data_IF_347382763986
#
_entry.id   IF_347382763986
#
_cell.length_a   1.000
_cell.length_b   1.000
_cell.length_c   1.000
_cell.angle_alpha   90.00
_cell.angle_beta   90.00
_cell.angle_gamma   90.00
#
_symmetry.space_group_name_H-M   'P 1'
#
loop_
_entity.id
_entity.type
_entity.pdbx_description
1 polymer ?
#
# COMPACT_ATOMS: atom_id res chain seq x y z
N UNK A 1 -6.98 8.33 4.41
CA UNK A 1 -5.97 9.64 4.73
C UNK A 1 -7.18 10.45 5.58
N UNK A 2 -6.33 11.06 6.87
CA UNK A 2 -7.25 12.27 7.47
C UNK A 2 -7.63 13.27 6.50
N UNK A 3 -8.49 14.31 6.66
CA UNK A 3 -9.09 15.39 6.40
C UNK A 3 -7.99 16.62 5.82
N UNK A 4 -7.20 16.53 6.63
CA UNK A 4 -5.66 17.22 6.61
C UNK A 4 -5.50 16.70 4.97
N UNK A 5 -5.20 15.39 5.07
CA UNK A 5 -4.10 14.94 3.75
C UNK A 5 -5.20 15.15 2.64
N UNK A 6 -6.61 14.71 2.93
CA UNK A 6 -7.64 15.06 1.59
C UNK A 6 -7.81 16.72 1.55
N UNK A 7 -7.54 17.41 2.18
CA UNK A 7 -7.12 19.06 2.04
C UNK A 7 -6.10 19.28 1.02
N UNK A 8 -4.90 18.48 1.37
CA UNK A 8 -3.94 18.71 0.42
C UNK A 8 -3.75 18.25 -1.02
N UNK A 9 -4.78 17.34 -1.44
CA UNK A 9 -5.54 16.73 -2.65
C UNK A 9 -6.10 18.16 -3.53
N UNK A 10 -6.83 19.09 -2.95
CA UNK A 10 -8.41 19.65 -3.02
C UNK A 10 -7.67 20.18 -4.48
N UNK A 11 -6.62 20.65 -4.83
CA UNK A 11 -6.61 20.98 -6.43
C UNK A 11 -6.46 20.10 -7.35
N UNK A 12 -6.15 18.92 -7.41
CA UNK A 12 -6.02 17.86 -7.69
C UNK A 12 -6.92 16.60 -7.59
N UNK A 13 -8.23 17.01 -8.54
CA UNK A 13 -8.93 15.64 -8.47
C UNK A 13 -8.63 14.35 -8.79
N UNK A 14 -7.89 14.09 -9.49
CA UNK A 14 -6.97 12.44 -9.79
C UNK A 14 -6.35 12.22 -8.33
N UNK A 15 -5.66 13.24 -7.73
CA UNK A 15 -5.46 12.57 -6.27
C UNK A 15 -6.32 12.30 -5.51
N UNK A 16 -6.88 12.98 -5.39
CA UNK A 16 -8.15 13.34 -4.38
C UNK A 16 -9.37 11.86 -4.73
N UNK A 17 -9.49 11.59 -6.09
CA UNK A 17 -10.22 10.55 -6.45
C UNK A 17 -8.90 8.96 -6.31
N UNK A 18 -8.03 8.60 -6.09
CA UNK A 18 -7.45 7.90 -5.53
C UNK A 18 -6.74 7.86 -4.32
N UNK A 19 -6.82 9.02 -3.61
CA UNK A 19 -6.85 8.79 -1.83
C UNK A 19 -8.09 7.81 -1.38
N UNK A 20 -8.99 7.84 -2.03
CA UNK A 20 -10.51 7.09 -1.87
C UNK A 20 -10.56 5.97 -2.43
N UNK A 21 -9.62 4.99 -2.66
CA UNK A 21 -9.08 3.85 -2.93
C UNK A 21 -9.85 3.37 -2.06
N UNK A 22 -9.93 1.66 -2.06
CA UNK A 22 -9.86 0.98 -0.58
C UNK A 22 -8.39 0.00 -0.63
N UNK A 23 -7.39 0.66 -0.93
CA UNK A 23 -5.97 0.07 -0.59
C UNK A 23 -5.78 -0.41 0.63
N UNK A 24 -5.11 -1.17 0.72
CA UNK A 24 -4.62 -1.76 2.09
C UNK A 24 -6.49 -2.19 3.07
N UNK A 25 -7.21 -1.98 2.66
CA UNK A 25 -8.62 -2.31 3.67
C UNK A 25 -8.86 -4.05 3.38
N UNK A 26 -9.06 -4.25 4.66
CA UNK A 26 -9.61 -5.74 4.77
C UNK A 26 -10.95 -5.90 5.55
N UNK A 27 -11.58 -6.92 5.61
CA UNK A 27 -12.39 -7.12 6.42
C UNK A 27 -11.93 -8.57 7.25
N UNK A 28 -11.84 -8.54 8.50
CA UNK A 28 -10.86 -9.53 8.98
C UNK A 28 -11.80 -9.58 10.36
N UNK A 29 -11.96 -11.05 10.83
CA UNK A 29 -12.68 -11.78 11.62
C UNK A 29 -13.02 -12.67 12.08
N UNK A 30 -12.92 -13.32 13.10
CA UNK A 30 -13.26 -15.18 13.55
C UNK A 30 -14.69 -14.77 13.77
N UNK A 31 -15.64 -16.13 13.07
CA UNK A 31 -16.93 -16.34 13.07
C UNK A 31 -17.07 -17.80 13.20
N UNK A 32 -18.03 -18.42 13.60
CA UNK A 32 -18.81 -19.44 13.80
C UNK A 32 -19.61 -19.76 12.54
N UNK A 33 -19.83 -19.02 11.30
CA UNK A 33 -20.88 -18.83 11.03
C UNK A 33 -20.81 -20.04 9.78
N UNK A 34 -22.11 -20.14 8.96
CA UNK A 34 -22.65 -21.60 8.66
C UNK A 34 -22.12 -21.10 6.53
N UNK A 35 -22.44 -19.43 6.83
CA UNK A 35 -22.04 -19.00 5.49
C UNK A 35 -21.60 -17.38 5.26
N UNK A 36 -20.91 -16.91 4.31
CA UNK A 36 -20.66 -15.72 4.96
C UNK A 36 -21.04 -14.49 3.59
N UNK A 37 -22.00 -14.09 3.43
CA UNK A 37 -22.37 -13.63 1.84
C UNK A 37 -21.72 -11.90 2.02
N UNK A 38 -21.35 -11.48 0.82
CA UNK A 38 -20.88 -9.92 0.40
C UNK A 38 -21.52 -9.52 -0.43
N UNK A 39 -21.95 -8.76 -0.45
CA UNK A 39 -22.72 -7.79 -2.06
C UNK A 39 -21.86 -6.26 -1.86
N UNK A 40 -21.15 -5.61 -2.85
CA UNK A 40 -20.82 -4.59 -3.08
C UNK A 40 -20.61 -4.02 -4.68
N UNK A 41 -20.06 -2.88 -4.43
CA UNK A 41 -19.81 -1.55 -5.72
C UNK A 41 -18.95 -1.41 -5.92
N UNK A 42 -17.84 -1.28 -7.22
CA UNK A 42 -16.77 -0.88 -7.83
C UNK A 42 -17.43 0.19 -8.32
N UNK A 43 -15.95 1.26 -7.55
CA UNK A 43 -16.50 2.64 -8.55
C UNK A 43 -14.93 3.05 -9.04
N UNK A 44 -14.70 3.73 -10.32
CA UNK A 44 -13.46 4.44 -10.28
C UNK A 44 -12.52 5.38 -8.81
N UNK A 45 -11.32 4.59 -9.09
CA UNK A 45 -10.11 4.97 -7.77
C UNK A 45 -8.85 5.50 -8.29
N UNK A 46 -8.93 4.55 -9.45
CA UNK A 46 -7.63 4.88 -10.23
C UNK A 46 -7.66 5.29 -11.83
N UNK A 47 -6.77 4.96 -12.94
CA UNK A 47 -6.66 4.94 -14.02
C UNK A 47 -7.13 3.59 -14.35
N UNK A 48 -7.46 2.66 -13.84
CA UNK A 48 -7.44 0.68 -14.01
C UNK A 48 -8.83 0.73 -14.03
N UNK A 49 -9.44 -0.69 -14.80
CA UNK A 49 -10.82 -0.63 -14.65
C UNK A 49 -11.05 -2.07 -14.35
N UNK A 50 -10.32 -2.43 -14.28
CA UNK A 50 -9.92 -4.30 -13.42
C UNK A 50 -10.38 -3.72 -11.63
N UNK A 51 -10.99 -4.65 -11.23
CA UNK A 51 -10.73 -4.56 -10.15
C UNK A 51 -11.31 -6.05 -9.09
N UNK A 52 -10.27 -6.40 -8.27
CA UNK A 52 -10.52 -7.69 -7.77
C UNK A 52 -10.19 -7.96 -6.12
N UNK A 53 -10.96 -9.20 -5.63
CA UNK A 53 -11.80 -9.24 -4.24
C UNK A 53 -10.95 -10.56 -4.02
N UNK A 54 -9.98 -10.28 -2.94
CA UNK A 54 -9.36 -11.95 -2.47
C UNK A 54 -9.95 -12.39 -1.03
N UNK A 55 -10.53 -13.50 -1.29
CA UNK A 55 -11.34 -14.30 0.25
C UNK A 55 -10.24 -15.20 0.76
N UNK A 56 -10.10 -15.22 2.21
CA UNK A 56 -9.00 -16.50 3.32
C UNK A 56 -9.71 -16.64 4.12
N UNK A 57 -9.42 -18.17 4.29
CA UNK A 57 -9.95 -18.59 5.17
C UNK A 57 -8.64 -19.36 6.18
N UNK A 58 -8.57 -19.12 7.36
CA UNK A 58 -7.61 -19.16 7.96
C UNK A 58 -6.08 -19.34 7.38
N UNK A 59 -5.92 -17.90 6.85
CA UNK A 59 -4.74 -17.54 6.08
C UNK A 59 -4.82 -18.78 4.43
N UNK A 60 -5.28 -19.26 4.19
CA UNK A 60 -5.49 -19.97 2.98
C UNK A 60 -6.71 -19.57 1.92
N UNK A 61 -5.92 -18.81 1.17
CA UNK A 61 -6.85 -18.26 -0.22
C UNK A 61 -7.82 -19.02 -0.62
N UNK A 62 -8.74 -19.04 -0.71
CA UNK A 62 -9.75 -19.98 -1.01
C UNK A 62 -11.12 -19.29 -2.20
N UNK A 63 -10.89 -18.19 -2.14
CA UNK A 63 -11.33 -17.46 -3.57
C UNK A 63 -11.00 -16.45 -3.98
N UNK A 64 -10.97 -15.96 -5.47
CA UNK A 64 -10.54 -14.74 -6.00
C UNK A 64 -11.59 -14.05 -6.73
N UNK A 65 -11.89 -12.88 -6.52
CA UNK A 65 -13.36 -12.29 -7.98
C UNK A 65 -12.69 -11.38 -8.37
N UNK A 66 -12.73 -11.19 -9.18
CA UNK A 66 -12.34 -10.19 -10.08
C UNK A 66 -13.40 -9.88 -11.71
N UNK A 67 -13.34 -8.38 -11.93
CA UNK A 67 -13.58 -8.09 -13.29
C UNK A 67 -12.59 -7.18 -13.86
N UNK A 68 -12.70 -7.55 -15.49
CA UNK A 68 -11.74 -6.98 -16.48
C UNK A 68 -12.29 -5.34 -16.00
N UNK A 69 -13.33 -5.65 -16.09
CA UNK A 69 -13.82 -3.89 -16.68
C UNK A 69 -15.47 -3.85 -14.92
N UNK A 70 -14.75 -2.94 -14.23
CA UNK A 70 -15.67 -2.99 -13.94
C UNK A 70 -16.78 -1.55 -14.06
N UNK A 71 -16.61 -0.94 -15.09
CA UNK A 71 -17.68 -0.02 -15.70
C UNK A 71 -18.75 -0.79 -16.50
N UNK A 72 -18.50 -1.80 -16.48
CA UNK A 72 -19.69 -2.70 -17.62
C UNK A 72 -20.28 -3.85 -16.44
N UNK A 73 -19.43 -4.20 -15.58
CA UNK A 73 -19.68 -4.66 -14.32
C UNK A 73 -19.41 -4.28 -13.12
N UNK A 74 -20.21 -3.31 -12.44
CA UNK A 74 -19.50 -2.68 -11.29
C UNK A 74 -20.20 -3.51 -10.05
N UNK A 75 -21.34 -4.21 -10.14
CA UNK A 75 -21.22 -5.11 -8.92
C UNK A 75 -21.21 -6.60 -8.50
N UNK A 76 -20.56 -6.98 -7.40
CA UNK A 76 -20.46 -8.08 -7.13
C UNK A 76 -20.92 -8.91 -6.03
N UNK A 77 -20.74 -10.09 -6.01
CA UNK A 77 -22.29 -10.39 -5.41
C UNK A 77 -21.26 -12.34 -5.06
N UNK A 78 -21.49 -12.51 -3.59
CA UNK A 78 -20.80 -14.12 -3.60
C UNK A 78 -21.10 -14.40 -2.28
N UNK A 79 -21.48 -15.59 -1.64
CA UNK A 79 -21.50 -16.77 -0.78
C UNK A 79 -20.39 -17.47 -0.65
N UNK A 80 -19.38 -17.23 0.94
CA UNK A 80 -18.94 -18.03 1.17
C UNK A 80 -19.04 -19.56 2.11
N UNK A 81 -19.40 -20.44 1.61
CA UNK A 81 -19.71 -21.36 2.10
C UNK A 81 -18.48 -21.52 3.23
N UNK A 82 -18.87 -21.80 4.88
CA UNK A 82 -18.32 -22.62 6.15
C UNK A 82 -18.70 -23.10 6.65
N UNK A 83 -18.13 -24.20 7.24
CA UNK A 83 -18.62 -25.12 8.64
C UNK A 83 -19.25 -24.76 9.92
N UNK A 84 -19.49 -23.57 9.55
CA UNK A 84 -20.10 -23.72 11.50
C UNK A 84 -18.96 -23.55 12.59
N UNK A 85 -17.61 -24.01 12.61
CA UNK A 85 -16.85 -24.15 12.94
C UNK A 85 -16.15 -22.71 13.31
N UNK A 86 -15.65 -22.49 14.44
CA UNK A 86 -14.42 -21.12 14.22
C UNK A 86 -13.45 -20.79 13.51
N UNK A 87 -13.97 -20.09 12.71
CA UNK A 87 -12.84 -19.71 11.68
C UNK A 87 -12.43 -18.21 11.60
N UNK A 88 -11.38 -17.98 10.83
CA UNK A 88 -10.74 -16.70 10.49
C UNK A 88 -11.02 -16.15 9.46
N UNK A 89 -11.90 -15.36 9.12
CA UNK A 89 -12.26 -14.93 7.83
C UNK A 89 -11.43 -13.57 7.35
N UNK A 90 -11.02 -13.66 6.06
CA UNK A 90 -9.99 -12.19 5.72
C UNK A 90 -10.40 -12.12 3.73
N UNK A 91 -11.04 -10.81 3.82
CA UNK A 91 -11.30 -10.18 2.19
C UNK A 91 -11.00 -9.23 2.48
N UNK A 92 -9.81 -8.93 1.10
CA UNK A 92 -8.79 -7.94 0.72
C UNK A 92 -9.94 -7.17 -0.21
N UNK A 93 -10.05 -5.84 0.08
CA UNK A 93 -10.82 -5.67 -0.43
C UNK A 93 -10.14 -4.92 -2.50
N UNK A 94 -10.70 -4.08 -3.00
CA UNK A 94 -9.96 -3.81 -4.34
C UNK A 94 -8.87 -3.10 -3.67
N UNK A 95 -7.52 -2.71 -4.28
CA UNK A 95 -6.82 -2.05 -3.93
C UNK A 95 -6.55 -0.22 -4.68
N UNK A 96 -6.87 -0.61 -5.85
CA UNK A 96 -6.73 0.50 -6.73
C UNK A 96 -8.38 1.13 -7.06
N UNK A 97 -9.09 0.66 -6.12
CA UNK A 97 -10.80 1.30 -6.40
C UNK A 97 -11.65 1.37 -5.57
N UNK A 98 -12.59 2.52 -5.56
CA UNK A 98 -13.46 2.60 -4.50
C UNK A 98 -14.33 1.47 -4.24
N UNK A 99 -14.95 1.06 -3.15
CA UNK A 99 -15.67 0.22 -3.04
C UNK A 99 -16.31 0.32 -2.24
N UNK A 100 -17.78 0.27 -2.38
CA UNK A 100 -18.55 0.36 -1.65
C UNK A 100 -19.51 -0.54 -0.80
N UNK A 101 -19.19 -1.25 0.68
CA UNK A 101 -19.92 -2.43 1.00
C UNK A 101 -20.96 -2.17 0.81
N UNK A 102 -22.58 -2.62 0.22
CA UNK A 102 -23.75 -2.81 0.47
C UNK A 102 -24.67 -3.67 1.50
N UNK A 103 -23.58 -5.20 1.51
CA UNK A 103 -24.19 -5.92 2.40
C UNK A 103 -23.24 -7.13 2.87
N UNK A 104 -23.29 -7.63 4.06
CA UNK A 104 -22.08 -8.27 4.69
C UNK A 104 -23.21 -8.68 5.63
N UNK A 105 -22.98 -10.18 5.14
CA UNK A 105 -24.08 -11.46 6.38
C UNK A 105 -23.67 -12.51 6.80
N UNK A 106 -23.43 -12.57 7.45
CA UNK A 106 -22.95 -13.85 8.06
C UNK A 106 -24.29 -14.47 9.05
N UNK A 107 -24.51 -15.83 8.31
CA UNK A 107 -25.64 -16.51 8.43
C UNK A 107 -25.18 -17.84 9.64
N UNK A 108 -26.56 -17.53 10.41
CA UNK A 108 -26.83 -18.16 11.56
C UNK A 108 -25.07 -18.64 12.27
N UNK A 109 -24.61 -17.20 12.66
CA UNK A 109 -23.51 -16.64 13.20
C UNK A 109 -23.61 -17.03 14.99
N UNK A 110 -23.37 -17.67 15.64
CA UNK A 110 -23.57 -17.21 16.77
C UNK A 110 -22.46 -16.13 17.47
N UNK A 111 -21.51 -16.01 17.05
CA UNK A 111 -20.27 -15.09 17.32
C UNK A 111 -19.13 -14.43 16.21
N UNK A 112 -19.22 -12.81 16.07
CA UNK A 112 -18.10 -12.71 14.99
C UNK A 112 -17.40 -11.40 16.16
N UNK A 113 -16.01 -11.71 16.03
CA UNK A 113 -14.87 -11.29 17.27
C UNK A 113 -14.15 -10.74 16.48
N UNK A 114 -13.24 -9.82 16.99
CA UNK A 114 -12.23 -9.43 16.13
C UNK A 114 -11.15 -10.51 16.03
N UNK A 115 -10.32 -10.00 14.99
CA UNK A 115 -8.88 -10.97 14.87
C UNK A 115 -8.22 -9.71 15.68
N UNK A 116 -6.90 -9.83 16.61
CA UNK A 116 -6.24 -9.33 17.44
C UNK A 116 -4.94 -9.45 16.49
N UNK A 117 -4.54 -7.39 16.44
CA UNK A 117 -2.91 -7.16 15.58
C UNK A 117 -2.30 -6.84 16.60
N UNK A 118 -0.50 -7.32 16.19
CA UNK A 118 0.10 -7.15 17.00
C UNK A 118 0.89 -5.55 17.28
N UNK A 119 0.30 -4.92 16.06
CA UNK A 119 0.89 -3.58 15.71
C UNK A 119 0.40 -2.58 14.62
N UNK A 120 0.54 -1.48 14.36
CA UNK A 120 -0.13 -0.53 13.10
C UNK A 120 1.05 0.03 12.92
N UNK A 121 1.15 -0.19 10.76
CA UNK A 121 1.91 0.52 10.21
C UNK A 121 1.30 1.35 9.40
N UNK A 122 1.99 2.58 9.23
CA UNK A 122 1.19 3.30 8.16
C UNK A 122 1.87 3.45 6.88
N UNK A 123 2.09 3.38 5.82
CA UNK A 123 2.65 2.90 4.81
C UNK A 123 2.39 4.61 3.09
N UNK A 124 3.38 5.40 3.23
CA UNK A 124 2.95 6.40 2.32
C UNK A 124 4.13 5.57 0.83
N UNK A 125 3.60 6.65 -0.37
CA UNK A 125 4.38 5.92 -1.32
C UNK A 125 3.24 6.38 -2.09
N UNK A 126 3.89 6.10 -3.87
CA UNK A 126 3.48 6.09 -4.43
C UNK A 126 2.77 5.02 -5.18
N UNK A 127 2.47 5.06 -6.76
CA UNK A 127 1.86 3.68 -7.25
C UNK A 127 1.72 2.50 -6.76
N UNK A 128 3.37 2.40 -6.25
CA UNK A 128 3.81 1.08 -6.29
C UNK A 128 3.67 0.36 -4.93
N UNK A 129 3.16 1.86 -3.74
CA UNK A 129 2.65 1.56 -2.43
C UNK A 129 1.18 1.39 -2.34
N UNK A 130 0.43 2.14 -3.31
CA UNK A 130 -0.68 1.79 -3.25
C UNK A 130 -1.56 0.32 -4.19
N UNK A 131 -0.46 -0.26 -4.70
CA UNK A 131 -0.44 -1.72 -5.25
C UNK A 131 -1.14 -1.66 -6.84
N UNK A 132 -0.78 -0.48 -7.68
CA UNK A 132 -1.13 -0.48 -9.14
C UNK A 132 -0.41 -2.02 -9.68
N UNK A 133 -1.12 -2.52 -10.59
CA UNK A 133 -0.73 -3.73 -11.22
C UNK A 133 -0.56 -5.43 -10.52
N UNK A 134 -1.16 -5.24 -8.80
CA UNK A 134 -1.67 -5.95 -8.60
C UNK A 134 -2.48 -6.36 -8.85
N UNK A 135 -3.14 -8.07 -9.76
CA UNK A 135 -4.53 -8.23 -9.69
C UNK A 135 -5.24 -9.08 -8.67
N UNK A 136 -4.17 -9.56 -7.61
CA UNK A 136 -5.06 -9.91 -6.57
C UNK A 136 -4.20 -8.80 -5.59
N UNK A 137 -5.45 -8.05 -5.01
CA UNK A 137 -5.51 -7.36 -3.64
C UNK A 137 -4.55 -7.21 -2.82
N UNK A 138 -4.49 -8.75 -2.13
CA UNK A 138 -3.74 -9.61 -0.97
C UNK A 138 -2.08 -9.30 -1.51
N UNK A 139 -1.97 -9.57 -2.76
CA UNK A 139 -0.74 -9.35 -3.27
C UNK A 139 0.09 -8.31 -3.22
N UNK A 140 -0.43 -7.05 -3.35
CA UNK A 140 0.04 -5.69 -2.67
C UNK A 140 1.10 -5.74 -1.94
N UNK A 141 2.58 -5.34 -2.11
CA UNK A 141 3.60 -5.37 -0.64
C UNK A 141 3.14 -4.96 0.62
N UNK A 142 2.48 -3.75 0.77
CA UNK A 142 1.87 -3.74 2.19
C UNK A 142 0.54 -4.45 2.43
N UNK A 143 0.25 -4.81 1.48
CA UNK A 143 -0.75 -5.81 2.34
C UNK A 143 -0.35 -7.95 3.04
N UNK A 144 0.76 -8.05 1.41
CA UNK A 144 1.63 -9.12 2.56
C UNK A 144 2.48 -8.71 3.52
N UNK A 145 2.60 -7.91 3.68
CA UNK A 145 3.43 -7.45 4.69
C UNK A 145 2.27 -6.96 6.27
N UNK A 146 1.17 -6.71 5.93
CA UNK A 146 0.12 -6.80 6.86
C UNK A 146 0.07 -8.55 7.69
N UNK A 147 -0.39 -9.35 6.59
CA UNK A 147 -0.50 -10.61 6.46
C UNK A 147 0.78 -10.83 7.29
N UNK A 148 1.75 -11.12 6.74
CA UNK A 148 3.02 -11.68 7.73
C UNK A 148 3.41 -11.25 8.69
N UNK A 149 3.48 -9.84 8.92
CA UNK A 149 3.44 -9.19 10.45
C UNK A 149 2.41 -9.62 11.53
N UNK A 150 0.96 -10.06 11.05
CA UNK A 150 -0.66 -9.54 11.97
C UNK A 150 -0.33 -8.38 12.14
N UNK A 151 0.01 -7.10 11.75
CA UNK A 151 -0.61 -5.92 11.97
C UNK A 151 -1.64 -5.08 11.00
N UNK A 152 -1.91 -3.75 11.71
CA UNK A 152 -2.67 -2.85 10.87
C UNK A 152 -1.78 -2.64 10.10
N UNK A 153 -2.51 -1.82 8.70
CA UNK A 153 -1.72 -1.23 7.40
C UNK A 153 -2.65 -0.09 7.40
N UNK A 154 -2.27 1.08 7.49
CA UNK A 154 -2.64 1.96 7.06
C UNK A 154 -1.56 2.53 5.52
N UNK A 155 -2.40 1.91 4.10
CA UNK A 155 -1.53 2.45 3.16
C UNK A 155 -2.29 3.73 2.17
N UNK A 156 -0.98 4.39 2.09
CA UNK A 156 -1.42 6.18 2.00
C UNK A 156 -0.88 6.18 0.79
N UNK A 157 -0.11 5.18 0.03
CA UNK A 157 -0.09 4.92 -1.53
C UNK A 157 -0.93 6.29 -2.40
N UNK A 158 -0.72 6.91 -3.56
CA UNK A 158 -1.14 7.23 -4.52
C UNK A 158 -0.79 7.49 -5.47
N UNK A 159 -1.06 7.09 -6.79
CA UNK A 159 -0.93 6.75 -8.07
C UNK A 159 0.17 7.82 -8.71
N UNK A 160 1.59 7.87 -9.11
CA UNK A 160 2.18 9.45 -9.18
C UNK A 160 2.29 10.25 -8.27
N UNK A 161 1.72 9.53 -7.23
CA UNK A 161 2.48 10.97 -5.88
C UNK A 161 4.26 11.22 -6.21
N UNK A 162 4.66 12.17 -5.22
CA UNK A 162 6.08 12.69 -4.62
C UNK A 162 5.91 12.70 -3.75
N UNK A 163 7.38 13.39 -3.16
CA UNK A 163 7.43 14.02 -2.03
C UNK A 163 6.29 15.17 -1.57
N UNK A 164 5.41 14.91 -0.88
CA UNK A 164 4.74 15.97 -0.57
C UNK A 164 4.53 16.49 0.85
N UNK A 165 4.88 17.72 1.32
CA UNK A 165 5.24 18.07 2.81
C UNK A 165 3.89 18.32 2.99
N UNK A 166 3.24 18.54 1.93
CA UNK A 166 1.56 19.42 2.68
C UNK A 166 0.81 18.28 2.96
N UNK A 167 1.09 16.96 3.23
CA UNK A 167 0.78 15.55 3.55
C UNK A 167 0.74 15.28 5.23
N UNK A 168 1.71 16.62 5.82
CA UNK A 168 2.09 16.34 6.97
C UNK A 168 1.78 17.17 8.04
N UNK A 169 0.77 17.78 7.80
CA UNK A 169 0.18 18.93 8.80
C UNK A 169 -0.01 18.76 10.50
N UNK A 170 -0.72 17.34 10.60
CA UNK A 170 -1.26 16.76 11.69
C UNK A 170 -0.87 15.36 11.82
N UNK A 171 -0.71 14.87 12.73
CA UNK A 171 -0.51 13.36 12.54
C UNK A 171 -1.76 12.98 12.37
N UNK A 172 -1.48 11.61 11.89
CA UNK A 172 -2.86 10.64 11.84
C UNK A 172 -3.26 10.36 13.43
N UNK A 173 -4.75 9.98 13.32
CA UNK A 173 -4.93 9.63 14.93
C UNK A 173 -4.66 8.26 14.96
N UNK A 174 -4.20 7.41 14.61
CA UNK A 174 -3.65 6.09 15.41
C UNK A 174 -1.84 6.53 14.88
N UNK A 175 -1.55 5.72 16.26
CA UNK A 175 -0.05 6.28 16.60
C UNK A 175 0.42 4.33 15.89
N UNK A 176 1.28 5.26 14.81
CA UNK A 176 2.46 3.88 14.56
C UNK A 176 3.69 3.57 15.48
N UNK A 177 3.31 1.78 14.77
CA UNK A 177 4.61 1.28 15.29
C UNK A 177 5.77 1.32 14.45
N UNK A 178 5.43 1.32 13.19
CA UNK A 178 6.43 1.68 12.16
C UNK A 178 6.06 2.59 10.64
N UNK A 179 6.50 3.36 10.67
CA UNK A 179 6.23 3.98 9.13
C UNK A 179 6.55 3.61 7.98
N UNK A 180 6.37 3.01 6.53
CA UNK A 180 7.27 2.99 5.60
C UNK A 180 7.21 4.65 4.91
N UNK A 181 8.08 4.73 4.07
CA UNK A 181 8.35 5.70 3.05
C UNK A 181 8.75 5.44 1.65
N UNK A 182 7.86 5.57 0.64
CA UNK A 182 8.56 4.61 -0.30
C UNK A 182 8.41 5.51 -2.02
N UNK A 183 8.79 6.79 -1.78
CA UNK A 183 8.89 7.85 -3.01
C UNK A 183 10.23 8.03 -3.49
N UNK A 184 10.15 8.56 -4.63
CA UNK A 184 11.45 9.10 -4.95
C UNK A 184 11.38 8.86 -6.79
N UNK A 185 10.80 7.93 -7.03
CA UNK A 185 10.65 7.27 -8.73
C UNK A 185 9.93 8.61 -9.71
N UNK A 186 8.75 8.81 -8.89
CA UNK A 186 8.07 9.61 -9.67
C UNK A 186 8.57 11.01 -9.49
N UNK A 187 10.06 11.35 -8.12
CA UNK A 187 10.13 12.72 -8.20
C UNK A 187 11.44 13.02 -9.48
N UNK A 188 12.24 11.48 -9.50
CA UNK A 188 13.05 11.50 -10.31
C UNK A 188 12.96 12.10 -11.98
N UNK A 189 11.46 11.06 -12.54
CA UNK A 189 10.79 11.60 -13.75
C UNK A 189 10.37 13.10 -13.89
N UNK A 190 9.63 13.79 -12.41
CA UNK A 190 8.48 14.45 -12.92
C UNK A 190 9.69 15.76 -12.51
N UNK A 191 10.38 16.06 -11.25
CA UNK A 191 10.72 17.15 -10.51
C UNK A 191 11.61 18.17 -11.70
N UNK A 192 11.46 19.15 -11.63
CA UNK A 192 11.87 20.38 -12.02
C UNK A 192 13.60 19.85 -12.35
N UNK A 193 14.10 19.76 -11.02
CA UNK A 193 15.24 19.89 -10.88
C UNK A 193 15.74 19.21 -9.97
N UNK A 194 17.08 18.87 -9.66
CA UNK A 194 17.69 17.78 -8.06
C UNK A 194 17.69 19.05 -6.81
N UNK A 195 17.57 20.07 -7.09
CA UNK A 195 17.51 21.01 -5.76
C UNK A 195 16.06 20.95 -5.73
N UNK A 196 14.96 21.35 -5.75
CA UNK A 196 13.48 21.14 -6.07
C UNK A 196 13.30 19.73 -5.28
N UNK A 197 13.82 17.93 -5.83
CA UNK A 197 13.67 17.34 -5.16
C UNK A 197 14.31 16.81 -3.79
N UNK A 198 15.24 17.39 -3.69
CA UNK A 198 15.78 17.52 -2.41
C UNK A 198 14.97 18.15 -1.57
N UNK A 199 14.37 19.44 -1.69
CA UNK A 199 13.83 20.67 -0.55
C UNK A 199 12.89 19.52 -0.15
N UNK A 200 12.02 19.30 -0.98
CA UNK A 200 10.55 18.22 -0.61
C UNK A 200 11.06 16.59 -0.01
N UNK A 201 11.55 16.16 -0.23
CA UNK A 201 12.50 15.07 0.57
C UNK A 201 12.34 15.52 2.05
N UNK A 202 13.37 16.42 1.54
CA UNK A 202 14.16 16.77 3.24
C UNK A 202 13.06 17.22 4.12
N UNK A 203 12.03 18.08 3.92
CA UNK A 203 11.22 19.00 4.64
C UNK A 203 10.30 17.80 4.55
N UNK A 204 9.42 16.67 3.87
CA UNK A 204 8.71 15.25 3.81
C UNK A 204 9.24 14.84 5.37
N UNK A 205 10.86 14.13 5.21
CA UNK A 205 10.80 13.85 5.93
C UNK A 205 11.43 14.56 7.41
N UNK A 206 11.76 15.41 7.53
CA UNK A 206 11.43 16.75 8.84
C UNK A 206 10.50 16.55 9.42
N UNK A 207 9.78 16.87 8.65
CA UNK A 207 7.84 17.00 9.38
C UNK A 207 7.79 15.51 9.79
N UNK A 208 7.69 14.75 9.18
CA UNK A 208 7.91 12.87 9.74
C UNK A 208 8.03 12.72 10.99
N UNK A 209 8.99 13.07 11.27
CA UNK A 209 10.12 12.78 11.95
C UNK A 209 9.84 14.03 13.96
N UNK A 210 8.77 15.39 13.02
CA UNK A 210 8.23 15.89 14.15
C UNK A 210 7.11 15.47 14.65
N UNK A 211 6.22 15.03 13.32
CA UNK A 211 5.00 14.45 13.82
C UNK A 211 5.17 13.43 14.91
N UNK A 212 6.25 12.07 14.05
CA UNK A 212 6.38 10.77 14.82
C UNK A 212 7.28 10.70 15.63
N UNK A 213 7.65 11.11 17.05
CA UNK A 213 8.72 11.12 17.77
C UNK A 213 8.98 10.31 18.07
N UNK A 214 10.12 9.64 18.00
CA UNK A 214 10.80 7.96 18.29
C UNK A 214 9.71 6.69 17.06
N UNK A 215 9.46 6.88 16.80
CA UNK A 215 8.52 5.96 15.97
C UNK A 215 9.38 5.60 14.53
N UNK A 216 10.10 4.21 14.82
CA UNK A 216 10.91 4.06 13.47
C UNK A 216 10.55 4.46 12.19
N UNK A 217 11.34 4.50 10.97
CA UNK A 217 10.65 4.91 9.75
C UNK A 217 11.60 4.20 9.30
N UNK A 218 11.20 3.36 8.06
CA UNK A 218 12.05 2.54 6.91
C UNK A 218 11.27 3.34 5.48
N UNK A 219 13.02 4.39 5.19
CA UNK A 219 12.95 4.92 3.92
C UNK A 219 13.23 3.77 2.54
N UNK A 220 12.30 3.50 1.74
CA UNK A 220 12.01 2.56 1.00
C UNK A 220 12.55 2.93 -0.65
N UNK A 221 13.47 3.00 -0.72
CA UNK A 221 14.68 3.94 -1.47
C UNK A 221 13.81 3.02 -3.04
N UNK A 222 13.80 3.67 -4.11
CA UNK A 222 12.85 3.35 -5.42
C UNK A 222 13.38 2.12 -6.03
N UNK A 223 12.66 1.43 -6.57
CA UNK A 223 13.37 0.06 -6.86
C UNK A 223 13.72 0.28 -8.22
N UNK A 224 13.59 -1.04 -8.85
CA UNK A 224 14.18 -0.95 -10.56
C UNK A 224 13.26 -0.72 -11.02
N UNK A 225 14.12 0.22 -12.32
CA UNK A 225 13.09 0.31 -13.24
C UNK A 225 14.06 0.32 -14.78
N UNK A 226 13.13 0.13 -16.29
CA UNK A 226 13.53 -0.24 -17.02
C UNK A 226 14.53 0.70 -17.64
N UNK A 227 14.03 2.23 -17.62
CA UNK A 227 13.86 3.05 -18.42
C UNK A 227 15.22 4.20 -17.24
N UNK A 228 16.05 3.42 -16.36
CA UNK A 228 16.95 4.24 -15.09
C UNK A 228 18.29 4.86 -15.30
N UNK A 229 18.94 4.37 -16.62
CA UNK A 229 19.78 4.35 -17.44
C UNK A 229 19.61 6.13 -18.31
N UNK A 230 18.11 6.57 -18.08
CA UNK A 230 17.99 7.93 -19.07
C UNK A 230 18.67 8.84 -17.84
N UNK A 231 18.72 10.14 -18.78
CA UNK A 231 18.91 10.83 -18.22
C UNK A 231 17.67 11.77 -17.72
N UNK A 232 17.34 12.70 -16.33
CA UNK A 232 16.50 13.17 -16.49
C UNK A 232 16.88 14.80 -16.03
N UNK A 233 16.06 15.72 -15.92
CA UNK A 233 15.89 16.99 -14.66
C UNK A 233 16.73 16.58 -13.59
N UNK A 234 16.09 16.27 -13.07
CA UNK A 234 17.10 15.88 -11.55
C UNK A 234 18.55 15.03 -11.47
N UNK A 235 18.91 14.49 -12.58
CA UNK A 235 20.02 13.65 -12.82
C UNK A 235 19.80 12.34 -13.43
N UNK A 236 20.76 11.60 -12.93
CA UNK A 236 20.62 9.89 -13.60
C UNK A 236 19.63 9.03 -11.90
N UNK A 237 19.17 8.33 -12.05
CA UNK A 237 18.85 7.49 -11.45
C UNK A 237 19.60 7.41 -10.34
N UNK A 238 20.78 6.86 -10.12
CA UNK A 238 21.36 7.18 -9.19
C UNK A 238 21.72 7.91 -8.54
N UNK A 239 22.20 9.26 -9.09
CA UNK A 239 21.94 10.34 -8.74
C UNK A 239 20.30 10.74 -7.42
N UNK A 240 19.61 10.12 -7.85
CA UNK A 240 18.47 10.52 -7.14
C UNK A 240 18.13 9.42 -5.91
N UNK A 241 18.90 8.22 -6.11
CA UNK A 241 18.97 7.39 -5.15
C UNK A 241 20.20 8.27 -4.10
N UNK A 242 21.07 8.87 -4.04
CA UNK A 242 21.84 9.17 -4.05
C UNK A 242 21.48 10.47 -2.85
N UNK A 243 21.23 11.89 -3.35
CA UNK A 243 20.12 12.60 -2.56
C UNK A 243 19.27 11.73 -1.72
N UNK A 244 18.39 10.65 -1.80
CA UNK A 244 17.75 10.25 -0.46
C UNK A 244 18.48 9.75 0.94
N UNK A 245 19.72 8.93 0.06
CA UNK A 245 20.54 8.23 1.26
C UNK A 245 20.95 10.04 1.82
N UNK A 246 21.59 10.78 1.21
CA UNK A 246 22.03 12.09 1.99
C UNK A 246 21.45 12.37 3.03
N UNK A 247 19.77 12.79 2.44
CA UNK A 247 18.56 13.08 3.51
C UNK A 247 18.23 12.16 4.53
N UNK A 248 18.52 11.12 4.30
CA UNK A 248 18.07 10.39 5.58
C UNK A 248 19.30 10.21 6.51
N UNK A 249 20.05 9.85 6.20
CA UNK A 249 21.41 9.49 6.76
C UNK A 249 21.46 10.99 8.14
N UNK A 250 20.46 11.81 7.74
CA UNK A 250 20.33 12.80 8.73
C UNK A 250 19.64 12.71 9.99
N UNK A 251 18.35 11.52 10.03
CA UNK A 251 17.55 11.50 10.98
C UNK A 251 18.38 9.89 11.22
N UNK A 252 17.88 9.81 12.83
CA UNK A 252 18.83 8.18 13.16
C UNK A 252 17.57 7.78 13.24
N UNK A 253 16.23 7.79 13.81
CA UNK A 253 15.31 6.78 13.46
C UNK A 253 14.74 6.78 12.40
N UNK A 254 15.49 6.68 10.64
CA UNK A 254 15.33 6.07 9.69
C UNK A 254 16.18 5.32 9.14
N UNK A 255 15.71 4.25 9.07
CA UNK A 255 16.28 3.07 8.24
C UNK A 255 16.20 2.81 7.02
N UNK A 256 17.42 3.29 6.18
CA UNK A 256 16.97 3.60 4.48
C UNK A 256 17.34 1.52 4.12
N UNK A 257 16.56 1.21 3.36
CA UNK A 257 16.28 0.26 2.99
C UNK A 257 16.19 0.23 0.90
N UNK A 258 17.30 -0.71 0.82
CA UNK A 258 17.58 -0.32 -0.74
C UNK A 258 16.70 -1.00 -1.70
N UNK A 259 15.89 -0.17 -2.29
CA UNK A 259 15.05 -0.53 -2.95
C UNK A 259 15.13 -1.20 -4.75
N UNK A 260 16.03 -1.08 -5.08
CA UNK A 260 16.84 -1.80 -6.25
C UNK A 260 16.87 -3.64 -6.38
N UNK A 261 17.40 -3.99 -5.32
CA UNK A 261 17.32 -5.40 -5.02
C UNK A 261 16.10 -6.05 -4.77
N UNK A 262 15.07 -5.19 -4.44
CA UNK A 262 13.48 -5.68 -3.88
C UNK A 262 12.80 -6.69 -4.94
N UNK A 263 13.17 -6.35 -6.09
CA UNK A 263 12.54 -7.02 -7.27
C UNK A 263 13.57 -7.54 -8.48
N UNK A 264 13.12 -8.72 -8.63
CA UNK A 264 13.95 -8.91 -9.80
C UNK A 264 13.96 -8.38 -11.01
N UNK A 265 15.30 -7.80 -11.73
CA UNK A 265 15.53 -6.54 -12.79
C UNK A 265 14.74 -7.20 -14.22
N UNK A 266 13.95 -8.09 -14.37
CA UNK A 266 13.64 -8.88 -15.34
C UNK A 266 12.41 -8.24 -16.00
N UNK A 267 11.79 -7.80 -16.73
CA UNK A 267 10.44 -7.12 -17.19
C UNK A 267 9.37 -8.58 -17.11
N UNK A 268 9.20 -9.49 -16.88
CA UNK A 268 8.30 -10.80 -16.64
C UNK A 268 7.88 -10.32 -14.75
N UNK A 269 8.84 -9.75 -13.83
CA UNK A 269 8.36 -9.14 -12.83
C UNK A 269 7.53 -8.10 -13.22
N UNK A 270 7.05 -7.28 -14.07
CA UNK A 270 6.52 -6.01 -13.97
C UNK A 270 5.54 -5.99 -14.97
N UNK A 271 4.57 -5.53 -14.73
CA UNK A 271 3.25 -5.61 -15.24
C UNK A 271 3.37 -4.56 -17.08
N UNK A 272 3.58 -3.57 -16.77
CA UNK A 272 3.92 -2.83 -17.47
C UNK A 272 5.61 -2.54 -18.23
N UNK A 273 6.45 -4.59 -17.69
CA UNK A 273 7.34 -4.25 -18.74
C UNK A 273 8.68 -3.12 -18.09
N UNK A 274 8.53 -2.04 -17.16
CA UNK A 274 8.66 -1.32 -16.59
C UNK A 274 9.14 -0.59 -15.12
N UNK A 275 8.30 -0.56 -14.76
CA UNK A 275 7.74 0.26 -13.53
C UNK A 275 7.19 -0.82 -12.13
N UNK A 276 5.66 -1.05 -12.80
CA UNK A 276 4.56 -1.44 -11.52
C UNK A 276 5.35 -2.90 -11.57
N UNK A 277 5.84 -3.18 -10.37
CA UNK A 277 5.51 -5.04 -10.33
C UNK A 277 4.07 -5.65 -10.41
N UNK A 278 4.08 -6.47 -11.00
CA UNK A 278 2.72 -7.60 -11.37
C UNK A 278 2.80 -8.36 -9.80
N UNK A 279 1.75 -9.29 -9.61
CA UNK A 279 1.75 -10.08 -8.07
C UNK A 279 3.23 -10.78 -8.09
N UNK A 280 3.43 -11.43 -9.27
CA UNK A 280 5.10 -11.93 -8.73
C UNK A 280 6.06 -11.39 -8.56
N UNK A 281 6.03 -10.00 -8.89
CA UNK A 281 7.13 -8.96 -8.43
C UNK A 281 7.11 -8.26 -7.13
N UNK A 282 5.67 -8.13 -7.15
CA UNK A 282 5.21 -8.12 -5.42
C UNK A 282 5.77 -8.88 -4.15
N UNK A 283 5.46 -10.76 -4.95
CA UNK A 283 5.66 -11.18 -3.64
C UNK A 283 7.95 -11.25 -3.48
N UNK A 284 7.68 -11.13 -4.61
CA UNK A 284 9.69 -10.55 -4.25
C UNK A 284 9.29 -9.59 -3.80
N UNK A 285 9.09 -8.62 -3.61
CA UNK A 285 9.07 -6.99 -3.07
C UNK A 285 8.93 -7.44 -1.37
N UNK A 286 7.76 -8.07 -1.33
CA UNK A 286 7.30 -8.29 0.31
C UNK A 286 8.61 -9.30 0.87
N UNK A 287 8.46 -9.98 0.97
CA UNK A 287 9.52 -10.97 1.03
C UNK A 287 10.93 -10.42 1.17
N UNK A 288 11.72 -9.25 0.13
CA UNK A 288 12.93 -9.01 0.42
C UNK A 288 12.76 -7.97 1.61
N UNK A 289 11.78 -6.98 1.51
CA UNK A 289 11.09 -5.85 2.74
C UNK A 289 11.12 -6.52 4.06
N UNK A 290 10.32 -7.77 4.26
CA UNK A 290 10.19 -7.72 5.40
C UNK A 290 11.62 -8.96 6.05
N UNK A 291 11.95 -9.24 5.28
CA UNK A 291 13.43 -9.65 5.77
C UNK A 291 14.66 -8.55 5.87
N UNK A 292 14.78 -7.22 5.29
CA UNK A 292 15.24 -6.11 5.03
C UNK A 292 15.01 -4.91 6.41
N UNK A 293 13.62 -5.10 6.77
CA UNK A 293 12.66 -4.50 8.22
C UNK A 293 13.11 -4.67 9.23
N UNK A 294 12.46 -6.27 8.95
CA UNK A 294 12.70 -7.33 10.18
C UNK A 294 11.51 -6.91 11.31
N UNK A 295 11.06 -7.38 12.44
CA UNK A 295 9.94 -7.45 12.93
C UNK A 295 10.08 -6.92 14.80
N UNK A 296 11.36 -6.26 14.68
CA UNK A 296 11.91 -5.38 15.95
C UNK A 296 11.15 -4.12 16.23
N UNK A 297 10.38 -3.90 15.43
CA UNK A 297 9.40 -2.63 15.81
C UNK A 297 8.31 -3.11 16.51
N UNK A 298 8.02 -4.28 16.37
CA UNK A 298 6.84 -4.97 16.86
C UNK A 298 7.13 -5.15 18.72
N UNK A 299 6.39 -4.51 19.73
CA UNK A 299 6.57 -4.60 21.22
C UNK A 299 6.32 -6.14 20.96
N UNK A 300 6.89 -6.97 22.00
CA UNK A 300 6.76 -8.29 22.57
C UNK A 300 5.29 -8.29 23.53
#
# INVERSE_FOLDING_TARGET
>A
MTDAQMAAYRDNPDFAMKARAASGIRIECQTDANAVALTGLFRQGSSRSYAGIDVFLNGVMIRHEETENFHEQPEISFEIPLDGAMNTLSVWLPGLERFSLKKLVFKDASKVLPVPVKGTVICFGDSITQGYDAHYPSLAYPNQLAAEWQVEIFNKGIGAEVFNPALLTEPDPVKPDLITVAYGTNDWSKKADAKTFRQDAAAFFKQLTVLYPGTPIAAILPIWRKDRDQLKKVGTFEDALKILRQICKKFPQIKIVEGVPLVPHLPEFFEDARLHPNDSGFLFMAHNLAKQIGTSFLKK
#
